data_IF_300885336281
#
_entry.id   IF_300885336281
#
_cell.length_a   1.000
_cell.length_b   1.000
_cell.length_c   1.000
_cell.angle_alpha   90.00
_cell.angle_beta   90.00
_cell.angle_gamma   90.00
#
_symmetry.space_group_name_H-M   'P 1'
#
loop_
_entity.id
_entity.type
_entity.pdbx_description
1 polymer ?
#
# COMPACT_ATOMS: atom_id res chain seq x y z
N UNK A 1 -9.92 -57.41 18.76
CA UNK A 1 -8.35 -56.21 18.78
C UNK A 1 -8.95 -55.12 18.47
N UNK A 2 -8.24 -54.11 18.77
CA UNK A 2 -8.46 -52.86 18.99
C UNK A 2 -8.38 -51.86 17.61
N UNK A 3 -9.97 -51.22 17.17
CA UNK A 3 -10.43 -50.26 16.40
C UNK A 3 -9.85 -49.03 16.65
N UNK A 4 -8.67 -48.93 17.24
CA UNK A 4 -8.44 -47.32 17.72
C UNK A 4 -6.80 -46.98 16.70
N UNK A 5 -6.71 -46.44 15.06
CA UNK A 5 -5.50 -45.95 14.83
C UNK A 5 -5.88 -44.44 13.77
N UNK A 6 -7.02 -44.07 13.39
CA UNK A 6 -7.57 -43.30 12.30
C UNK A 6 -7.61 -41.62 13.23
N UNK A 7 -6.47 -41.64 13.50
CA UNK A 7 -6.23 -40.14 14.39
C UNK A 7 -5.35 -39.27 14.28
N UNK A 8 -4.04 -39.11 13.17
CA UNK A 8 -3.74 -38.08 13.11
C UNK A 8 -3.82 -37.53 11.70
N UNK A 9 -4.78 -37.08 11.30
CA UNK A 9 -4.92 -36.71 9.85
C UNK A 9 -5.28 -35.50 9.81
N UNK A 10 -6.25 -34.71 10.43
CA UNK A 10 -7.31 -33.78 10.16
C UNK A 10 -6.90 -32.72 10.64
N UNK A 11 -5.23 -32.26 11.46
CA UNK A 11 -5.05 -31.46 11.84
C UNK A 11 -4.06 -30.80 10.82
N UNK A 12 -3.88 -30.87 9.98
CA UNK A 12 -2.97 -29.95 8.83
C UNK A 12 -3.26 -29.35 7.29
N UNK A 13 -4.60 -28.46 7.23
CA UNK A 13 -5.34 -28.23 6.57
C UNK A 13 -5.50 -26.77 7.20
N UNK A 14 -4.99 -25.90 8.09
CA UNK A 14 -5.19 -24.23 8.30
C UNK A 14 -4.16 -23.27 8.34
N UNK A 15 -3.02 -23.78 7.00
CA UNK A 15 -2.43 -22.78 6.31
C UNK A 15 -3.51 -21.79 5.88
N UNK A 16 -3.49 -20.88 6.67
CA UNK A 16 -4.24 -19.24 5.94
C UNK A 16 -2.95 -18.54 5.61
N UNK A 17 -3.12 -18.08 4.13
CA UNK A 17 -2.31 -17.66 3.32
C UNK A 17 -2.93 -16.16 4.44
N UNK A 18 -2.30 -15.65 5.34
CA UNK A 18 -2.33 -14.20 5.84
C UNK A 18 -1.27 -13.53 4.54
N UNK A 19 -1.58 -12.63 3.72
CA UNK A 19 -1.18 -12.16 3.02
C UNK A 19 -0.02 -11.17 3.85
N UNK A 20 1.28 -10.97 3.76
CA UNK A 20 1.81 -10.81 4.60
C UNK A 20 2.53 -8.73 4.44
N UNK A 21 3.63 -8.53 4.51
CA UNK A 21 3.81 -7.07 4.61
C UNK A 21 4.32 -7.24 2.92
N UNK A 22 3.91 -6.02 2.30
CA UNK A 22 3.84 -5.66 0.52
C UNK A 22 4.97 -5.05 0.14
N UNK A 23 6.04 -5.05 1.35
CA UNK A 23 6.93 -3.88 1.37
C UNK A 23 8.58 -4.80 2.39
N UNK A 24 9.38 -4.60 1.99
CA UNK A 24 10.28 -5.10 2.99
C UNK A 24 10.54 -3.46 3.87
N UNK A 25 10.72 -3.07 4.87
CA UNK A 25 11.19 -2.47 5.96
C UNK A 25 12.35 -2.09 6.32
N UNK A 26 14.01 -2.46 5.53
CA UNK A 26 15.08 -2.59 5.65
C UNK A 26 14.77 -0.42 5.10
N UNK A 27 15.94 0.30 6.58
CA UNK A 27 15.73 1.77 6.27
C UNK A 27 15.20 2.41 6.25
N UNK A 28 13.36 1.84 6.76
CA UNK A 28 12.24 2.51 6.74
C UNK A 28 12.21 3.24 8.55
N UNK A 29 11.90 4.50 8.79
CA UNK A 29 11.99 4.46 10.17
C UNK A 29 10.15 5.03 10.26
N UNK A 30 9.45 3.83 11.22
CA UNK A 30 8.00 3.45 11.00
C UNK A 30 7.37 4.63 12.27
N UNK A 31 8.47 5.54 12.82
CA UNK A 31 8.21 6.91 13.63
C UNK A 31 7.45 8.09 12.81
N UNK A 32 8.47 8.21 11.41
CA UNK A 32 8.27 8.94 10.40
C UNK A 32 6.48 9.05 10.38
N UNK A 33 5.67 10.16 10.41
CA UNK A 33 4.19 10.02 10.23
C UNK A 33 4.33 11.16 9.09
N UNK A 34 3.21 11.31 8.27
CA UNK A 34 2.80 12.45 7.42
C UNK A 34 2.99 13.76 8.47
N UNK A 35 2.12 13.84 9.40
CA UNK A 35 2.27 15.30 10.23
C UNK A 35 3.27 15.50 10.87
N UNK A 36 4.19 14.33 11.61
CA UNK A 36 5.38 14.73 12.44
C UNK A 36 6.93 14.88 11.55
N UNK A 37 6.66 14.76 10.04
CA UNK A 37 7.89 15.02 9.55
C UNK A 37 7.70 16.79 9.10
N UNK A 38 6.99 17.03 9.07
CA UNK A 38 6.45 18.88 8.58
C UNK A 38 7.46 20.04 9.21
N UNK A 39 7.75 20.14 10.42
CA UNK A 39 8.43 20.81 11.18
C UNK A 39 10.11 20.16 11.15
N UNK A 40 10.51 19.29 10.90
CA UNK A 40 12.26 18.97 10.41
C UNK A 40 11.81 18.15 9.48
N UNK A 41 11.49 18.72 8.16
CA UNK A 41 11.61 18.13 6.83
C UNK A 41 12.59 18.27 6.12
N UNK A 42 13.69 19.05 6.65
CA UNK A 42 14.96 19.03 5.97
C UNK A 42 15.77 18.25 6.54
N UNK A 43 15.86 17.61 7.87
CA UNK A 43 16.57 16.89 8.18
C UNK A 43 15.83 15.21 8.11
N UNK A 44 14.98 15.46 7.84
CA UNK A 44 14.78 13.90 7.38
C UNK A 44 14.32 14.10 5.41
N UNK A 45 14.60 14.30 4.32
CA UNK A 45 14.85 14.53 3.28
C UNK A 45 15.05 13.48 2.53
N UNK A 46 14.99 12.40 1.90
CA UNK A 46 16.05 11.36 1.30
C UNK A 46 15.59 10.05 2.39
N UNK A 47 15.01 10.73 3.40
CA UNK A 47 14.23 9.13 4.46
C UNK A 47 13.29 8.26 3.45
N UNK A 48 14.14 6.52 3.76
CA UNK A 48 12.89 6.27 3.09
C UNK A 48 11.84 5.48 4.00
N UNK A 49 10.36 5.58 3.76
CA UNK A 49 9.35 5.89 4.41
C UNK A 49 8.24 4.59 3.66
N UNK A 50 7.66 4.27 4.44
CA UNK A 50 6.43 3.24 3.81
C UNK A 50 4.88 3.96 4.81
N UNK A 51 4.55 4.77 3.75
CA UNK A 51 3.21 5.14 4.51
C UNK A 51 1.84 4.62 3.42
N UNK A 52 0.47 4.67 4.32
CA UNK A 52 -0.44 4.49 3.25
C UNK A 52 -1.50 5.26 3.64
N UNK A 53 -2.58 5.33 3.03
CA UNK A 53 -3.76 6.29 3.32
C UNK A 53 -4.72 5.75 2.11
N UNK A 54 -6.10 6.70 2.41
CA UNK A 54 -6.89 6.53 1.49
C UNK A 54 -6.61 7.49 0.69
N UNK A 55 -6.80 7.20 -1.19
CA UNK A 55 -6.72 8.35 -1.93
C UNK A 55 -7.70 9.33 -2.00
N UNK A 56 -7.72 10.67 -1.71
CA UNK A 56 -8.12 11.68 -1.45
C UNK A 56 -8.48 12.60 -3.46
N UNK A 57 -7.40 12.87 -4.09
CA UNK A 57 -7.17 12.86 -5.59
C UNK A 57 -6.06 12.18 -5.97
N UNK A 58 -6.40 11.93 -7.48
CA UNK A 58 -5.17 11.42 -8.24
C UNK A 58 -5.51 12.63 -9.68
N UNK A 59 -4.28 13.27 -10.15
CA UNK A 59 -3.83 14.44 -10.91
C UNK A 59 -2.70 13.20 -11.60
N UNK A 60 -2.77 13.17 -13.21
CA UNK A 60 -2.28 12.81 -14.25
C UNK A 60 -1.35 14.31 -14.47
N UNK A 61 -0.27 14.49 -14.90
CA UNK A 61 0.82 15.22 -14.47
C UNK A 61 1.36 15.16 -16.03
N UNK A 62 2.12 16.03 -17.02
CA UNK A 62 2.95 15.83 -18.11
C UNK A 62 4.20 14.59 -18.16
N UNK A 63 4.66 14.61 -16.48
CA UNK A 63 5.64 13.51 -16.05
C UNK A 63 5.82 12.89 -15.30
N UNK A 64 4.29 12.13 -15.07
CA UNK A 64 3.99 11.01 -14.09
C UNK A 64 2.54 11.67 -13.37
N UNK A 65 2.15 10.81 -12.21
CA UNK A 65 1.00 10.93 -11.48
C UNK A 65 1.54 11.35 -10.05
N UNK A 66 0.63 12.85 -9.34
CA UNK A 66 0.62 13.35 -8.15
C UNK A 66 -1.12 12.53 -7.95
N UNK A 67 -0.68 11.96 -6.62
CA UNK A 67 -1.87 11.76 -6.04
C UNK A 67 -1.67 12.38 -4.09
N UNK A 68 -3.42 12.67 -3.95
CA UNK A 68 -3.13 13.18 -2.22
C UNK A 68 -3.80 11.98 -1.68
N UNK A 69 -3.39 11.76 -0.44
CA UNK A 69 -3.63 10.52 0.18
C UNK A 69 -4.36 11.50 1.85
N UNK A 70 -4.88 10.79 2.40
CA UNK A 70 -4.88 11.01 4.09
C UNK A 70 -4.51 10.06 4.45
N UNK A 71 -3.24 10.05 5.37
CA UNK A 71 -2.53 9.10 5.87
C UNK A 71 -3.23 8.40 7.19
N UNK A 72 -2.94 7.18 7.29
CA UNK A 72 -3.32 6.39 8.45
C UNK A 72 -1.80 5.15 9.00
N UNK A 73 -2.17 5.10 10.31
CA UNK A 73 -1.53 3.91 10.58
C UNK A 73 -1.61 2.81 9.73
N UNK A 74 -0.29 1.88 9.58
CA UNK A 74 -0.64 0.86 8.77
C UNK A 74 -0.16 -0.47 9.87
N UNK A 75 -1.54 -1.34 9.38
CA UNK A 75 -1.64 -2.67 10.18
C UNK A 75 -0.05 -3.88 9.88
N UNK A 76 -0.19 -4.84 10.44
CA UNK A 76 0.76 -5.82 9.71
C UNK A 76 1.21 -6.22 8.28
N UNK A 77 0.19 -6.36 7.66
CA UNK A 77 0.00 -6.22 6.12
C UNK A 77 0.12 -4.94 5.30
N UNK A 78 0.61 -4.12 5.97
CA UNK A 78 0.87 -2.77 5.64
C UNK A 78 -0.18 -2.16 4.91
N UNK A 79 -1.47 -2.47 5.34
CA UNK A 79 -2.52 -1.70 4.53
C UNK A 79 -2.87 -0.77 5.67
N UNK A 80 -3.67 0.31 5.19
CA UNK A 80 -3.99 1.61 6.07
C UNK A 80 -5.20 0.91 7.24
N UNK A 81 -5.05 1.23 8.31
CA UNK A 81 -5.57 1.12 9.22
C UNK A 81 -7.28 2.55 9.40
N UNK A 82 -7.89 2.69 8.18
CA UNK A 82 -8.53 3.71 8.57
C UNK A 82 -9.48 3.50 9.89
N UNK A 83 -9.86 2.67 10.96
CA UNK A 83 -10.53 3.12 12.06
C UNK A 83 -9.79 3.62 13.06
N UNK A 84 -7.98 4.11 12.71
CA UNK A 84 -7.53 4.59 13.54
C UNK A 84 -7.44 5.91 12.93
N UNK A 85 -7.50 7.16 14.01
CA UNK A 85 -6.75 7.99 13.67
C UNK A 85 -5.89 8.40 12.41
N UNK A 86 -6.27 9.84 11.45
CA UNK A 86 -5.35 10.16 10.53
C UNK A 86 -4.24 10.78 11.27
N UNK A 87 -3.54 10.57 10.31
CA UNK A 87 -2.06 10.94 10.35
C UNK A 87 -1.16 11.90 9.30
N UNK A 88 -2.87 12.82 9.17
CA UNK A 88 -1.64 13.93 8.26
C UNK A 88 -2.38 13.72 6.65
N UNK A 89 -2.37 14.33 5.72
CA UNK A 89 -2.19 14.37 4.61
C UNK A 89 -0.66 14.73 3.67
N UNK A 90 -0.87 13.39 3.11
CA UNK A 90 0.64 14.12 2.14
C UNK A 90 0.51 14.05 0.79
N UNK A 91 1.24 14.23 -0.36
CA UNK A 91 1.34 13.85 -1.43
C UNK A 91 2.76 12.38 -1.98
N UNK A 92 1.54 12.02 -2.91
CA UNK A 92 2.74 11.00 -3.42
C UNK A 92 3.42 11.43 -5.22
N UNK A 93 3.93 11.34 -5.41
CA UNK A 93 4.47 11.49 -6.97
C UNK A 93 4.77 9.80 -7.19
N UNK A 94 3.91 9.84 -8.79
CA UNK A 94 4.74 8.36 -9.01
C UNK A 94 5.43 8.67 -10.67
N UNK A 95 6.65 8.15 -11.44
CA UNK A 95 7.00 8.82 -12.65
C UNK A 95 6.20 8.37 -13.73
N UNK A 96 5.45 8.07 -13.11
CA UNK A 96 4.41 7.36 -14.66
C UNK A 96 2.85 7.95 -14.42
N UNK A 97 2.40 7.30 -15.91
CA UNK A 97 0.75 7.72 -15.38
C UNK A 97 0.30 6.45 -15.28
N UNK A 98 -0.79 6.43 -14.15
CA UNK A 98 -1.33 6.19 -13.40
C UNK A 98 -3.31 6.33 -14.06
N UNK A 99 -3.40 4.79 -14.33
CA UNK A 99 -5.22 4.74 -14.60
C UNK A 99 -6.07 5.23 -13.33
N UNK A 100 -6.61 7.05 -13.75
CA UNK A 100 -7.37 7.21 -12.77
C UNK A 100 -8.71 6.98 -12.09
N UNK A 101 -9.37 5.75 -12.75
CA UNK A 101 -10.58 5.07 -12.10
C UNK A 101 -9.97 3.68 -11.71
N UNK A 102 -8.66 3.34 -11.91
CA UNK A 102 -8.40 2.12 -10.99
C UNK A 102 -7.59 2.63 -9.50
N UNK A 103 -6.90 4.22 -9.53
CA UNK A 103 -6.66 4.80 -8.58
C UNK A 103 -7.59 5.87 -8.52
N UNK A 104 -8.66 5.90 -8.41
CA UNK A 104 -9.56 6.81 -8.11
C UNK A 104 -9.96 6.90 -6.53
N UNK A 105 -10.36 8.10 -6.12
CA UNK A 105 -10.71 8.64 -4.87
C UNK A 105 -11.62 7.63 -3.89
N UNK A 106 -10.97 7.06 -2.60
CA UNK A 106 -11.59 6.09 -1.99
C UNK A 106 -10.66 5.24 -1.98
N UNK A 107 -9.70 4.55 -2.88
CA UNK A 107 -9.29 3.90 -2.28
C UNK A 107 -8.19 3.49 -1.60
N UNK A 108 -7.72 2.40 -1.22
CA UNK A 108 -6.66 2.22 0.09
C UNK A 108 -5.18 2.08 -1.20
N UNK A 109 -4.18 3.07 -0.73
CA UNK A 109 -2.77 2.99 -1.10
C UNK A 109 -1.90 2.91 -0.21
N UNK A 110 -1.05 1.94 -0.26
CA UNK A 110 0.11 1.71 0.35
C UNK A 110 1.35 2.01 -0.72
N UNK A 111 2.30 2.95 0.01
CA UNK A 111 3.52 3.59 -0.85
C UNK A 111 4.30 3.23 -0.11
N UNK A 112 5.69 2.80 -0.86
CA UNK A 112 7.28 2.51 -0.32
C UNK A 112 7.56 3.65 -1.26
N UNK A 113 8.90 4.86 -0.31
CA UNK A 113 9.36 5.59 -0.90
C UNK A 113 10.12 6.24 -0.47
N UNK A 114 10.90 7.95 -0.43
CA UNK A 114 11.26 8.88 -0.04
C UNK A 114 10.78 10.03 0.24
N UNK A 115 11.11 10.73 1.22
CA UNK A 115 10.84 11.95 1.90
C UNK A 115 11.29 12.89 0.39
N UNK A 116 10.80 13.87 -0.62
CA UNK A 116 11.15 14.84 -0.90
C UNK A 116 10.38 16.51 -0.69
N UNK A 117 10.49 16.37 0.66
CA UNK A 117 10.13 18.06 1.07
C UNK A 117 8.79 18.39 1.26
N UNK A 118 8.50 19.31 1.63
CA UNK A 118 7.12 19.99 1.28
C UNK A 118 6.40 20.45 0.04
N UNK A 119 5.50 20.63 -0.07
CA UNK A 119 4.83 21.66 -1.14
C UNK A 119 3.31 21.90 -0.48
N UNK A 120 3.31 23.62 -0.77
CA UNK A 120 1.85 24.12 -0.59
C UNK A 120 0.77 24.26 -1.11
N UNK A 121 -0.25 23.83 -0.71
CA UNK A 121 -1.43 23.75 -0.71
C UNK A 121 -2.67 23.89 -0.10
N UNK A 122 -3.84 23.63 -0.90
CA UNK A 122 -5.26 24.21 0.22
C UNK A 122 -5.56 22.31 0.30
N UNK A 123 -6.36 22.42 1.96
CA UNK A 123 -7.18 21.50 2.23
C UNK A 123 -8.78 22.75 2.83
N UNK A 124 -9.74 22.27 1.43
CA UNK A 124 -11.02 23.35 1.90
C UNK A 124 -10.48 24.89 1.67
N UNK A 125 -10.88 25.58 2.30
CA UNK A 125 -9.96 27.26 2.41
C UNK A 125 -8.61 27.49 2.95
N UNK A 126 -8.08 26.16 4.00
CA UNK A 126 -6.88 26.54 4.54
C UNK A 126 -6.14 26.45 3.88
N UNK A 127 -4.69 26.83 4.00
CA UNK A 127 -3.33 26.40 3.63
C UNK A 127 -3.12 25.56 4.38
N UNK A 128 -2.39 24.77 3.46
CA UNK A 128 -1.77 23.00 3.88
C UNK A 128 -0.34 22.81 3.37
N UNK A 129 0.82 22.51 4.33
CA UNK A 129 1.69 21.77 3.84
C UNK A 129 2.28 20.57 3.46
N UNK A 130 1.76 19.95 2.27
CA UNK A 130 2.08 18.74 2.17
C UNK A 130 3.30 17.74 2.44
N UNK A 131 3.97 16.96 3.03
CA UNK A 131 5.52 16.42 2.84
C UNK A 131 5.21 15.21 1.72
N UNK A 132 6.00 15.28 1.00
CA UNK A 132 6.11 14.62 -0.29
C UNK A 132 6.82 13.95 -0.55
N UNK A 133 6.36 12.27 -1.31
CA UNK A 133 7.00 10.97 -0.99
C UNK A 133 6.84 10.86 -2.81
N UNK A 134 8.28 10.82 -2.94
CA UNK A 134 8.74 10.20 -4.27
C UNK A 134 8.52 8.81 -3.98
N UNK A 135 7.31 8.41 -4.96
CA UNK A 135 7.26 6.63 -4.41
C UNK A 135 8.00 5.70 -5.91
N UNK A 136 8.68 4.57 -4.95
CA UNK A 136 9.31 3.61 -5.79
C UNK A 136 8.46 2.50 -5.88
N UNK A 137 8.02 2.45 -5.01
CA UNK A 137 6.93 1.21 -5.03
C UNK A 137 5.29 1.69 -4.51
N UNK A 138 4.48 0.98 -5.59
CA UNK A 138 2.84 1.36 -5.11
C UNK A 138 2.38 -0.36 -4.97
N UNK A 139 1.39 0.02 -3.71
CA UNK A 139 0.18 -1.20 -3.38
C UNK A 139 -1.13 -0.81 -3.30
N UNK A 140 -2.16 -0.94 -4.68
CA UNK A 140 -3.05 -1.06 -4.48
C UNK A 140 -4.11 -1.56 -3.80
N UNK A 141 -4.98 -1.41 -2.74
CA UNK A 141 -5.42 -2.79 -2.24
C UNK A 141 -6.76 -2.74 -3.07
N UNK A 142 -7.28 -4.38 -3.04
CA UNK A 142 -8.67 -4.26 -3.50
C UNK A 142 -9.69 -4.07 -2.55
N UNK A 143 -10.53 -3.69 -3.44
CA UNK A 143 -11.98 -3.32 -2.62
C UNK A 143 -12.65 -4.67 -1.81
N UNK A 144 -13.04 -4.58 -0.71
CA UNK A 144 -14.18 -5.29 0.59
C UNK A 144 -15.08 -5.91 -0.80
N UNK A 145 -14.92 -7.11 -0.95
CA UNK A 145 -15.79 -7.97 -1.91
C UNK A 145 -14.94 -8.03 -3.10
N UNK A 146 -13.79 -8.04 -3.55
CA UNK A 146 -13.25 -7.94 -4.51
C UNK A 146 -12.09 -9.43 -4.66
N UNK A 147 -12.60 -10.46 -4.92
CA UNK A 147 -11.07 -11.38 -5.10
C UNK A 147 -9.83 -10.50 -5.16
N UNK A 148 -8.83 -10.75 -4.87
CA UNK A 148 -7.64 -10.35 -4.94
C UNK A 148 -6.94 -11.47 -6.08
N UNK A 149 -7.25 -11.56 -7.55
CA UNK A 149 -6.72 -12.53 -8.44
C UNK A 149 -5.42 -12.30 -8.55
N UNK A 150 -4.53 -12.58 -8.00
CA UNK A 150 -3.24 -13.11 -8.10
C UNK A 150 -3.60 -13.94 -9.14
N UNK A 151 -2.68 -13.98 -10.62
CA UNK A 151 -2.71 -14.37 -11.43
C UNK A 151 -2.08 -15.65 -11.25
N UNK A 152 -2.68 -17.30 -10.88
CA UNK A 152 -2.27 -18.56 -10.55
C UNK A 152 -2.08 -19.04 -12.10
N UNK A 153 -0.76 -18.83 -12.24
CA UNK A 153 -0.78 -19.08 -13.65
C UNK A 153 -0.91 -21.21 -13.30
N UNK A 154 -1.57 -21.52 -13.86
CA UNK A 154 -1.75 -23.26 -14.35
C UNK A 154 -0.67 -23.13 -15.21
N UNK A 155 -0.18 -23.97 -15.53
CA UNK A 155 0.51 -24.64 -16.47
C UNK A 155 0.01 -25.76 -17.01
N UNK A 156 -0.58 -25.98 -18.15
CA UNK A 156 -1.69 -27.17 -18.28
C UNK A 156 -0.36 -28.35 -19.08
N UNK A 157 -0.17 -29.18 -18.32
CA UNK A 157 0.65 -30.62 -19.02
C UNK A 157 -0.14 -30.86 -19.92
N UNK A 158 -0.59 -30.22 -21.40
CA UNK A 158 -1.03 -31.06 -22.30
C UNK A 158 -0.35 -32.56 -22.34
N UNK A 159 -0.98 -33.75 -22.10
CA UNK A 159 -0.49 -35.28 -22.68
C UNK A 159 -0.98 -34.94 -24.18
N UNK A 160 -0.20 -34.96 -24.91
CA UNK A 160 -0.43 -35.35 -26.79
C UNK A 160 -0.65 -36.60 -27.15
N UNK A 161 -1.46 -37.67 -26.86
CA UNK A 161 -1.42 -39.40 -27.27
C UNK A 161 -1.73 -38.51 -28.88
N UNK A 162 -0.60 -39.02 -29.84
CA UNK A 162 -0.78 -39.57 -31.15
C UNK A 162 -0.70 -40.63 -30.96
N UNK A 163 -2.35 -41.34 -32.37
CA UNK A 163 -2.63 -42.41 -32.68
C UNK A 163 -1.69 -43.01 -33.50
#
# INVERSE_FOLDING_TARGET
>A
MRLLHVLPLAAALLAGCAAGPQFDTVGTDPALTPATVVPDMDAKRGAAVIWGGVIVATTNLRNGTRLELLGYPLNRSQRPDIAAPAQGRFLVYWPEYLESVDFAAGRQLSVRGRLDGLESGQVGQSRYLYPVVAAERLWLWPRPGERSTDPTFHFGFGVFLHN
#
